data_IF_430043476680
#
_entry.id   IF_430043476680
#
_cell.length_a   1.000
_cell.length_b   1.000
_cell.length_c   1.000
_cell.angle_alpha   90.00
_cell.angle_beta   90.00
_cell.angle_gamma   90.00
#
_symmetry.space_group_name_H-M   'P 1'
#
loop_
_entity.id
_entity.type
_entity.pdbx_description
1 polymer ?
#
# COMPACT_ATOMS: atom_id res chain seq x y z
N UNK A 1 -3.62 29.73 -41.54
CA UNK A 1 -4.91 28.66 -40.97
C UNK A 1 -3.70 27.51 -40.34
N UNK A 2 -2.58 26.85 -41.29
CA UNK A 2 -1.61 26.12 -40.88
C UNK A 2 -0.94 26.21 -39.43
N UNK A 3 -0.84 27.30 -38.97
CA UNK A 3 -0.03 27.87 -37.57
C UNK A 3 -0.96 28.04 -36.48
N UNK A 4 -2.30 28.29 -36.70
CA UNK A 4 -3.54 28.09 -35.98
C UNK A 4 -3.95 26.69 -35.51
N UNK A 5 -4.08 25.64 -36.54
CA UNK A 5 -4.34 24.41 -36.55
C UNK A 5 -3.00 23.92 -35.68
N UNK A 6 -1.46 24.02 -35.81
CA UNK A 6 -0.49 23.78 -35.04
C UNK A 6 -0.77 23.89 -33.46
N UNK A 7 -0.91 25.07 -33.28
CA UNK A 7 -1.48 25.60 -32.02
C UNK A 7 -2.43 24.87 -31.39
N UNK A 8 -3.71 25.10 -32.18
CA UNK A 8 -4.64 24.01 -30.99
C UNK A 8 -4.16 22.65 -31.08
N UNK A 9 -3.48 21.77 -31.99
CA UNK A 9 -3.03 21.02 -31.40
C UNK A 9 -2.14 20.22 -30.47
N UNK A 10 -1.43 21.59 -30.40
CA UNK A 10 -0.26 21.35 -29.38
C UNK A 10 -0.92 21.52 -28.21
N UNK A 11 -1.68 22.37 -27.95
CA UNK A 11 -2.49 22.55 -26.82
C UNK A 11 -3.23 21.53 -26.42
N UNK A 12 -3.97 21.06 -27.40
CA UNK A 12 -4.69 19.16 -26.94
C UNK A 12 -3.79 18.47 -26.71
N UNK A 13 -2.89 18.02 -27.07
CA UNK A 13 -1.99 17.01 -27.02
C UNK A 13 -1.46 17.57 -25.67
N UNK A 14 -0.95 18.63 -25.22
CA UNK A 14 -0.42 19.33 -23.87
C UNK A 14 -1.67 18.75 -22.92
N UNK A 15 -2.61 19.20 -23.21
CA UNK A 15 -3.96 18.76 -22.10
C UNK A 15 -3.95 17.13 -22.31
N UNK A 16 -3.98 16.70 -23.02
CA UNK A 16 -4.15 15.24 -22.84
C UNK A 16 -3.14 14.65 -22.15
N UNK A 17 -1.74 14.78 -22.13
CA UNK A 17 -0.84 14.08 -21.24
C UNK A 17 -1.26 14.95 -19.77
N UNK A 18 -1.06 16.04 -20.08
CA UNK A 18 -1.45 16.94 -18.67
C UNK A 18 -2.64 15.99 -17.41
N UNK A 19 -3.56 15.64 -18.46
CA UNK A 19 -4.91 14.58 -17.45
C UNK A 19 -4.33 13.03 -17.49
N UNK A 20 -3.60 12.72 -18.49
CA UNK A 20 -3.53 11.53 -18.66
C UNK A 20 -2.62 10.88 -17.26
N UNK A 21 -1.21 11.59 -17.23
CA UNK A 21 -0.38 11.39 -16.02
C UNK A 21 -0.62 10.97 -14.59
N UNK A 22 -1.96 12.18 -13.73
CA UNK A 22 -2.13 12.09 -12.89
C UNK A 22 -3.31 10.22 -13.08
N UNK A 23 -3.61 10.42 -13.66
CA UNK A 23 -4.76 9.22 -13.69
C UNK A 23 -3.74 7.91 -13.52
N UNK A 24 -2.74 7.77 -14.92
CA UNK A 24 -2.19 6.81 -14.86
C UNK A 24 -1.53 6.53 -13.14
N UNK A 25 -0.66 7.72 -12.81
CA UNK A 25 0.07 7.38 -11.54
C UNK A 25 -1.48 6.98 -10.07
N UNK A 26 -2.40 7.18 -10.32
CA UNK A 26 -3.52 7.01 -9.44
C UNK A 26 -4.08 5.64 -9.66
N UNK A 27 -4.23 4.81 -10.73
CA UNK A 27 -4.61 3.70 -10.89
C UNK A 27 -3.83 2.47 -10.90
N UNK A 28 -2.43 2.61 -11.17
CA UNK A 28 -1.07 2.10 -10.51
C UNK A 28 -0.54 2.45 -9.73
N UNK A 29 -0.73 2.81 -8.96
CA UNK A 29 -0.33 3.34 -7.33
C UNK A 29 0.38 2.04 -6.82
N UNK A 30 -0.06 0.47 -6.64
CA UNK A 30 0.55 -0.36 -6.24
C UNK A 30 1.21 -1.02 -6.63
N UNK A 31 1.10 -0.99 -8.41
CA UNK A 31 2.24 -1.12 -9.14
C UNK A 31 3.47 -0.42 -8.45
N UNK A 32 3.36 0.68 -8.90
CA UNK A 32 4.43 1.69 -9.12
C UNK A 32 5.38 1.59 -7.77
N UNK A 33 4.43 1.21 -6.35
CA UNK A 33 4.71 1.21 -5.37
C UNK A 33 5.50 -0.01 -4.67
N UNK A 34 5.37 -1.13 -5.53
CA UNK A 34 5.88 -2.15 -4.88
C UNK A 34 6.96 -2.54 -5.80
N UNK A 35 7.18 -1.82 -7.13
CA UNK A 35 8.43 -1.93 -8.20
C UNK A 35 9.65 -0.84 -7.64
N UNK A 36 9.29 0.21 -7.16
CA UNK A 36 10.31 1.34 -6.69
C UNK A 36 11.47 0.57 -5.83
N UNK A 37 12.31 1.32 -5.92
CA UNK A 37 13.78 0.90 -5.13
C UNK A 37 13.41 1.18 -3.90
N UNK A 38 13.71 -0.19 -2.77
CA UNK A 38 13.60 0.65 -1.04
C UNK A 38 14.48 -0.32 -0.63
N UNK A 39 14.68 -0.14 0.76
CA UNK A 39 15.29 -0.77 1.80
C UNK A 39 14.38 -2.23 2.61
N UNK A 40 15.47 -3.01 2.92
CA UNK A 40 14.83 -4.14 4.00
C UNK A 40 14.27 -3.48 4.75
N UNK A 41 13.10 -4.18 5.16
CA UNK A 41 12.03 -3.66 6.45
C UNK A 41 11.08 -2.02 5.58
N UNK A 42 11.27 -1.97 4.61
CA UNK A 42 10.72 -0.73 4.15
C UNK A 42 9.54 -1.21 2.94
N UNK A 43 8.30 -1.14 3.69
CA UNK A 43 7.00 -1.71 2.49
C UNK A 43 5.86 -0.56 1.77
N UNK A 44 6.55 0.20 0.58
CA UNK A 44 5.61 1.01 -0.11
C UNK A 44 4.43 1.25 0.28
N UNK A 45 3.92 -0.03 -0.40
CA UNK A 45 2.31 -0.47 -0.14
C UNK A 45 1.50 0.51 0.99
N UNK A 46 2.09 0.06 2.28
CA UNK A 46 1.78 0.55 3.43
C UNK A 46 1.21 1.95 3.45
N UNK A 47 1.65 2.70 3.05
CA UNK A 47 1.02 4.45 2.58
C UNK A 47 0.14 4.52 1.83
N UNK A 48 0.16 3.80 0.73
CA UNK A 48 -0.79 3.54 -0.59
C UNK A 48 -2.54 3.32 0.02
N UNK A 49 -2.36 2.13 0.94
CA UNK A 49 -3.64 1.41 2.00
C UNK A 49 -4.54 3.01 2.05
N UNK A 50 -3.99 4.00 2.52
CA UNK A 50 -4.42 5.45 2.44
C UNK A 50 -4.71 6.11 1.00
N UNK A 51 -5.51 6.21 0.56
CA UNK A 51 -5.91 7.27 -1.13
C UNK A 51 -6.49 5.70 -2.14
N UNK A 52 -5.77 4.59 -1.76
CA UNK A 52 -5.63 3.97 -3.15
C UNK A 52 -6.84 2.50 -2.82
N UNK A 53 -7.75 2.21 -3.86
CA UNK A 53 -8.31 0.96 -3.58
C UNK A 53 -7.63 -0.10 -3.65
N UNK A 54 -7.85 -1.07 -3.21
CA UNK A 54 -6.50 -2.85 -3.34
C UNK A 54 -8.01 -3.23 -3.29
N UNK A 55 -7.55 -3.86 -4.44
CA UNK A 55 -8.98 -5.12 -4.86
C UNK A 55 -8.10 -6.68 -3.98
N UNK A 56 -8.78 -7.24 -3.53
CA UNK A 56 -8.71 -8.48 -3.05
C UNK A 56 -7.94 -9.72 -4.28
N UNK A 57 -8.16 -9.38 -5.21
CA UNK A 57 -7.49 -10.56 -6.19
C UNK A 57 -6.06 -9.94 -6.56
N UNK A 58 -5.54 -8.91 -5.54
CA UNK A 58 -4.12 -8.26 -6.03
C UNK A 58 -3.11 -8.99 -4.52
N UNK A 59 -4.02 -9.88 -3.63
CA UNK A 59 -3.56 -10.13 -2.39
C UNK A 59 -3.81 -11.75 -2.12
N UNK A 60 -4.11 -12.30 -2.57
CA UNK A 60 -5.08 -13.49 -2.81
C UNK A 60 -4.44 -14.28 -1.22
N UNK A 61 -5.21 -14.96 -0.41
CA UNK A 61 -5.27 -15.06 0.69
C UNK A 61 -5.46 -14.05 1.79
N UNK A 62 -5.75 -13.05 1.59
CA UNK A 62 -5.95 -11.72 2.23
C UNK A 62 -7.10 -11.22 2.06
N UNK A 63 -8.25 -10.76 3.37
CA UNK A 63 -9.13 -10.13 2.92
C UNK A 63 -9.01 -8.32 2.93
N UNK A 64 -9.37 -7.78 2.02
CA UNK A 64 -9.41 -5.97 1.62
C UNK A 64 -10.69 -5.55 1.99
N UNK A 65 -10.46 -4.57 2.85
CA UNK A 65 -12.10 -3.72 3.03
C UNK A 65 -11.77 -2.24 3.01
N UNK A 66 -12.27 -1.22 2.38
CA UNK A 66 -12.46 0.14 2.71
C UNK A 66 -13.00 0.30 3.84
N UNK A 67 -12.29 0.84 4.68
CA UNK A 67 -12.82 1.38 5.90
C UNK A 67 -12.96 2.42 6.59
N UNK A 68 -12.51 3.47 5.07
CA UNK A 68 -13.16 5.00 4.98
C UNK A 68 -14.91 5.20 5.02
N UNK A 69 -15.35 6.12 5.18
CA UNK A 69 -16.95 6.58 5.42
C UNK A 69 -17.49 6.58 3.55
N UNK A 70 -18.16 6.00 3.35
CA UNK A 70 -18.78 6.33 2.01
C UNK A 70 -18.62 7.93 1.47
N UNK A 71 -18.42 9.10 1.79
CA UNK A 71 -17.84 10.35 1.37
C UNK A 71 -16.20 10.91 1.92
N UNK A 72 -15.97 9.72 2.49
CA UNK A 72 -14.24 10.46 3.12
C UNK A 72 -13.49 9.37 2.29
N UNK A 73 -11.81 9.62 2.54
CA UNK A 73 -10.74 8.98 2.26
C UNK A 73 -10.95 7.53 2.47
N UNK A 74 -10.62 6.70 1.17
CA UNK A 74 -10.44 5.34 1.10
C UNK A 74 -9.46 5.21 2.20
N UNK A 75 -9.65 4.26 3.35
CA UNK A 75 -9.21 3.70 4.09
C UNK A 75 -8.65 2.14 4.02
N UNK A 76 -8.14 1.69 2.91
CA UNK A 76 -8.00 0.20 3.03
C UNK A 76 -7.44 -0.48 4.12
N UNK A 77 -8.01 -1.45 4.66
CA UNK A 77 -7.79 -2.20 5.31
C UNK A 77 -7.31 -3.76 5.00
N UNK A 78 -6.22 -4.52 5.54
CA UNK A 78 -5.86 -5.87 5.11
C UNK A 78 -6.04 -6.49 5.81
N UNK A 79 -6.68 -7.96 6.05
CA UNK A 79 -7.01 -8.70 7.36
C UNK A 79 -6.70 -10.27 6.93
N UNK A 80 -6.01 -11.24 7.42
CA UNK A 80 -5.71 -12.70 7.47
C UNK A 80 -5.98 -13.36 8.69
N UNK A 81 -6.83 -13.91 8.51
CA UNK A 81 -7.22 -14.98 9.99
C UNK A 81 -6.10 -16.36 9.78
N UNK A 82 -6.16 -16.58 10.91
CA UNK A 82 -5.66 -18.37 10.98
C UNK A 82 -4.45 -18.34 10.09
N UNK A 83 -3.33 -17.78 10.77
CA UNK A 83 -2.06 -17.59 9.83
C UNK A 83 -0.99 -19.06 10.72
N UNK A 84 -1.14 -19.05 11.56
CA UNK A 84 -0.11 -20.06 12.32
C UNK A 84 -1.29 -20.74 13.68
N UNK A 85 -2.45 -20.03 14.08
CA UNK A 85 -3.52 -21.04 15.12
C UNK A 85 -4.28 -20.38 14.32
N UNK A 86 -5.46 -21.12 14.71
CA UNK A 86 -6.89 -20.96 14.13
C UNK A 86 -7.48 -19.73 14.79
N UNK A 87 -6.90 -18.78 15.16
CA UNK A 87 -7.87 -17.91 15.95
C UNK A 87 -6.94 -16.33 15.77
N UNK A 88 -5.81 -16.41 15.22
CA UNK A 88 -4.78 -15.76 15.48
C UNK A 88 -5.29 -14.86 13.81
N UNK A 89 -4.42 -13.45 14.02
CA UNK A 89 -4.97 -12.49 13.06
C UNK A 89 -4.11 -11.29 12.71
N UNK A 90 -3.45 -11.04 11.63
CA UNK A 90 -2.59 -10.33 10.80
C UNK A 90 -3.85 -9.47 10.37
N UNK A 91 -3.36 -8.05 11.10
CA UNK A 91 -4.74 -6.75 10.39
C UNK A 91 -3.05 -5.60 10.39
N UNK A 92 -3.17 -4.86 8.66
CA UNK A 92 -2.53 -3.95 8.49
C UNK A 92 -3.65 -2.72 8.33
N UNK A 93 -3.37 -1.59 8.31
CA UNK A 93 -4.41 -0.25 8.79
C UNK A 93 -3.36 0.71 9.00
N UNK A 94 -3.89 2.26 8.21
CA UNK A 94 -3.76 3.61 8.71
C UNK A 94 -2.15 3.34 9.24
N UNK A 95 -1.57 2.85 8.74
CA UNK A 95 0.12 3.14 8.89
C UNK A 95 0.39 2.33 10.42
N UNK A 96 -0.44 1.21 10.42
CA UNK A 96 0.59 -0.10 11.42
C UNK A 96 0.37 -0.95 10.77
N UNK A 97 0.89 -2.55 11.21
CA UNK A 97 0.83 -3.71 10.90
C UNK A 97 0.67 -4.26 12.37
N UNK A 98 -0.04 -5.48 12.73
CA UNK A 98 -0.10 -6.49 13.82
C UNK A 98 -0.71 -7.71 13.88
N UNK A 99 0.22 -8.53 14.51
CA UNK A 99 -0.25 -9.55 14.46
C UNK A 99 -1.00 -10.28 16.11
N UNK A 100 -2.24 -10.25 16.30
CA UNK A 100 -2.71 -10.89 17.49
C UNK A 100 -2.84 -12.37 17.63
N UNK A 101 -3.17 -13.18 18.51
CA UNK A 101 -3.23 -14.21 19.06
C UNK A 101 -4.61 -14.50 18.95
N UNK A 102 -5.77 -13.64 18.94
CA UNK A 102 -7.05 -13.97 19.29
C UNK A 102 -7.64 -12.58 18.39
N UNK A 103 -8.99 -12.95 18.01
CA UNK A 103 -9.82 -12.23 17.22
C UNK A 103 -10.42 -11.27 17.99
N UNK A 104 -10.64 -11.48 19.50
CA UNK A 104 -11.51 -10.94 19.75
C UNK A 104 -11.02 -9.59 20.56
N UNK A 105 -12.01 -8.67 20.96
CA UNK A 105 -11.97 -7.16 20.82
C UNK A 105 -11.33 -6.87 22.58
N UNK A 106 -10.59 -7.85 23.10
CA UNK A 106 -9.62 -7.86 23.74
C UNK A 106 -8.06 -8.35 23.51
N UNK A 107 -7.68 -7.38 22.19
CA UNK A 107 -6.72 -7.12 21.49
C UNK A 107 -5.52 -6.47 22.30
N UNK A 108 -6.11 -5.52 23.49
CA UNK A 108 -5.44 -4.95 24.47
C UNK A 108 -4.65 -5.79 24.93
N UNK A 109 -3.43 -6.80 24.50
CA UNK A 109 -2.60 -7.39 25.48
C UNK A 109 -1.65 -8.05 24.98
N UNK A 110 -2.15 -8.78 24.15
CA UNK A 110 -1.05 -9.60 22.71
C UNK A 110 -1.22 -9.37 21.96
N UNK A 111 -0.32 -8.32 21.39
CA UNK A 111 0.35 -8.22 20.12
C UNK A 111 1.65 -8.21 19.58
N UNK A 112 1.78 -8.06 18.32
CA UNK A 112 3.06 -7.36 17.84
C UNK A 112 2.56 -6.54 17.06
N UNK A 113 3.42 -5.48 16.80
CA UNK A 113 2.72 -4.21 16.63
C UNK A 113 4.01 -3.40 15.55
N UNK A 114 3.90 -3.36 14.41
CA UNK A 114 4.51 -2.59 13.43
C UNK A 114 4.06 -0.98 13.03
N UNK A 115 4.75 0.22 13.43
CA UNK A 115 4.03 1.18 12.96
C UNK A 115 4.97 1.80 11.75
N UNK A 116 4.79 2.82 11.23
CA UNK A 116 5.15 3.54 9.61
C UNK A 116 4.66 4.68 9.67
N UNK A 117 4.42 5.68 10.72
CA UNK A 117 3.97 6.89 10.79
C UNK A 117 5.27 8.07 10.68
N UNK A 118 6.68 7.82 11.33
CA UNK A 118 7.31 8.62 11.23
C UNK A 118 7.98 9.00 9.56
N UNK A 119 8.41 8.33 9.28
CA UNK A 119 8.94 7.91 7.25
C UNK A 119 7.84 8.24 6.65
N UNK A 120 6.15 7.77 6.71
CA UNK A 120 5.07 8.08 5.84
C UNK A 120 5.55 7.10 4.71
N UNK A 121 7.04 6.42 4.18
CA UNK A 121 6.84 5.61 3.05
C UNK A 121 6.92 4.62 3.23
N UNK A 122 6.41 3.71 4.57
CA UNK A 122 6.49 2.51 4.63
C UNK A 122 7.54 1.80 5.51
N UNK A 123 8.45 2.60 5.76
CA UNK A 123 9.37 2.25 6.30
C UNK A 123 9.43 1.79 8.36
N UNK A 124 9.53 0.76 8.84
CA UNK A 124 9.16 0.37 10.06
C UNK A 124 9.93 1.31 10.78
N UNK A 125 9.28 2.37 11.56
CA UNK A 125 9.78 3.54 12.63
C UNK A 125 9.98 2.56 14.27
N UNK A 126 8.82 1.94 14.72
CA UNK A 126 9.19 1.21 16.01
C UNK A 126 8.54 0.05 16.40
N UNK A 127 8.57 -0.94 17.01
CA UNK A 127 7.99 -2.28 17.16
C UNK A 127 7.45 -2.24 18.55
N UNK A 128 6.43 -2.99 18.80
CA UNK A 128 5.74 -3.02 19.63
C UNK A 128 5.54 -4.29 20.17
N UNK A 129 5.33 -5.23 21.60
CA UNK A 129 5.41 -6.32 21.39
C UNK A 129 4.70 -6.81 23.31
N UNK A 130 3.63 -7.17 23.13
CA UNK A 130 3.07 -7.68 24.35
C UNK A 130 3.11 -9.29 24.48
N UNK A 131 3.37 -9.46 25.55
CA UNK A 131 2.83 -11.05 25.80
C UNK A 131 3.00 -12.24 24.84
N UNK A 132 3.55 -11.45 23.40
CA UNK A 132 3.86 -12.21 22.01
C UNK A 132 5.14 -13.16 22.00
N UNK A 133 4.87 -14.68 21.86
CA UNK A 133 6.10 -15.61 21.27
C UNK A 133 7.12 -14.79 20.45
N UNK A 134 8.26 -15.26 20.83
CA UNK A 134 9.51 -15.11 20.09
C UNK A 134 9.49 -14.94 18.36
N UNK A 135 8.28 -15.84 17.55
CA UNK A 135 8.25 -16.03 16.01
C UNK A 135 7.34 -14.76 15.84
N UNK A 136 6.61 -13.91 16.56
CA UNK A 136 5.63 -13.45 15.92
C UNK A 136 6.05 -11.93 14.96
N UNK A 137 7.59 -11.84 15.66
CA UNK A 137 8.24 -10.52 14.83
C UNK A 137 8.48 -11.35 13.26
N UNK A 138 9.22 -12.07 13.21
CA UNK A 138 9.16 -12.90 12.10
C UNK A 138 8.35 -13.42 11.12
N UNK A 139 7.02 -13.73 12.19
CA UNK A 139 5.97 -13.64 11.35
C UNK A 139 5.14 -12.64 10.49
N UNK A 140 5.42 -11.61 11.11
CA UNK A 140 4.78 -9.93 10.79
C UNK A 140 5.44 -9.79 9.50
N UNK A 141 6.84 -9.98 9.72
CA UNK A 141 7.94 -9.36 8.23
C UNK A 141 7.26 -10.29 7.17
N UNK A 142 7.76 -11.38 7.49
CA UNK A 142 7.06 -12.58 6.20
C UNK A 142 5.79 -12.53 5.49
N UNK A 143 5.14 -12.13 6.20
CA UNK A 143 3.30 -11.85 6.28
C UNK A 143 4.04 -10.37 5.42
N UNK A 144 4.13 -9.52 5.85
CA UNK A 144 4.40 -8.17 4.72
C UNK A 144 5.43 -7.93 3.30
N UNK A 145 6.17 -9.41 3.67
CA UNK A 145 6.93 -9.34 2.46
C UNK A 145 6.25 -9.98 1.63
N UNK A 146 5.49 -10.79 1.71
CA UNK A 146 4.28 -12.04 1.28
C UNK A 146 3.52 -10.74 0.44
N UNK A 147 2.57 -10.39 1.11
CA UNK A 147 1.69 -9.05 0.33
C UNK A 147 2.36 -8.16 -0.09
N UNK A 148 3.58 -7.67 0.04
CA UNK A 148 3.89 -6.63 -0.79
C UNK A 148 5.02 -7.77 -2.25
N UNK A 149 4.71 -8.58 -2.21
CA UNK A 149 5.36 -9.63 -3.77
C UNK A 149 4.17 -10.01 -3.94
N UNK A 150 2.45 -10.68 -3.56
CA UNK A 150 1.25 -10.68 -4.12
C UNK A 150 1.25 -9.75 -5.27
N UNK A 151 1.23 -8.06 -4.33
CA UNK A 151 0.67 -6.82 -4.67
C UNK A 151 1.64 -6.72 -6.32
N UNK A 152 3.28 -7.11 -6.07
CA UNK A 152 4.19 -6.66 -7.21
C UNK A 152 3.66 -7.59 -8.28
N UNK A 153 2.87 -8.92 -8.06
CA UNK A 153 3.18 -10.22 -9.28
C UNK A 153 1.93 -10.13 -9.76
N UNK A 154 0.70 -9.48 -8.98
CA UNK A 154 -0.89 -9.63 -9.56
C UNK A 154 -1.60 -8.22 -9.50
N UNK A 155 -0.74 -7.05 -9.62
CA UNK A 155 -1.23 -5.96 -9.92
C UNK A 155 -1.03 -5.80 -11.66
N UNK A 156 -1.99 -5.57 -12.71
CA UNK A 156 -1.41 -4.93 -13.73
C UNK A 156 -0.25 -4.21 -13.99
N UNK A 157 0.03 -4.67 -15.29
CA UNK A 157 1.11 -3.33 -15.98
C UNK A 157 0.53 -2.06 -16.22
N UNK A 158 1.11 -0.76 -16.00
CA UNK A 158 0.34 0.22 -16.49
C UNK A 158 0.98 0.33 -17.95
N UNK A 159 -0.06 0.64 -18.90
CA UNK A 159 0.40 0.66 -19.89
C UNK A 159 1.54 1.63 -20.77
N UNK A 160 1.32 2.93 -19.71
CA UNK A 160 2.17 3.81 -20.03
C UNK A 160 3.20 4.05 -18.50
N UNK A 161 4.66 3.56 -19.03
CA UNK A 161 5.74 3.17 -17.55
C UNK A 161 5.74 4.90 -17.07
N UNK A 162 5.51 5.09 -16.04
CA UNK A 162 5.95 5.89 -15.27
C UNK A 162 7.01 5.90 -13.77
N UNK A 163 7.43 5.13 -13.69
CA UNK A 163 8.00 4.73 -12.62
C UNK A 163 9.17 5.89 -12.03
N UNK A 164 9.72 6.41 -12.69
CA UNK A 164 10.24 7.75 -12.89
C UNK A 164 9.80 8.65 -12.23
N UNK A 165 8.32 9.20 -12.42
CA UNK A 165 7.35 10.22 -11.95
C UNK A 165 7.39 9.74 -10.33
N UNK A 166 6.97 8.23 -10.32
CA UNK A 166 6.61 7.82 -9.22
C UNK A 166 7.63 7.96 -8.07
N UNK A 167 8.87 7.74 -8.08
CA UNK A 167 10.13 7.60 -7.55
C UNK A 167 10.09 9.27 -7.33
N UNK A 168 9.97 9.90 -7.75
CA UNK A 168 10.22 11.06 -7.56
C UNK A 168 8.81 11.68 -7.04
N UNK A 169 7.66 11.84 -7.15
CA UNK A 169 6.51 11.81 -6.26
C UNK A 169 6.45 11.59 -4.98
N UNK A 170 6.78 10.23 -4.80
CA UNK A 170 6.53 9.38 -3.79
C UNK A 170 7.89 9.82 -2.74
N UNK A 171 8.79 10.33 -3.30
CA UNK A 171 9.95 10.21 -2.44
C UNK A 171 9.37 11.86 -1.54
N UNK A 172 8.52 13.02 -2.40
CA UNK A 172 8.20 14.11 -1.60
C UNK A 172 6.96 13.97 -1.19
N UNK A 173 6.27 12.98 -1.48
CA UNK A 173 4.72 13.32 -0.66
C UNK A 173 5.33 11.95 0.51
N UNK A 174 5.53 11.44 0.81
CA UNK A 174 6.05 10.26 1.49
C UNK A 174 7.22 10.16 2.21
N UNK A 175 7.49 11.09 2.36
CA UNK A 175 8.84 11.85 3.23
C UNK A 175 9.25 11.87 4.84
#
# INVERSE_FOLDING_TARGET
MKKVIIIITSVVVGLFILIRIPINLESNAYYYATHMPHKSNQYPFVPILSGHYLPEEDVPGYHTKNTGSARGPILMKITREGIRKRHDILQIKGGSAFYALSTSERMVGNSYELYFFKHNNGTVDSENSKNMPNYSRKLIYDELNKIQNEIKQNTPKPKVNLQWVWNVWFKIHYR
#
